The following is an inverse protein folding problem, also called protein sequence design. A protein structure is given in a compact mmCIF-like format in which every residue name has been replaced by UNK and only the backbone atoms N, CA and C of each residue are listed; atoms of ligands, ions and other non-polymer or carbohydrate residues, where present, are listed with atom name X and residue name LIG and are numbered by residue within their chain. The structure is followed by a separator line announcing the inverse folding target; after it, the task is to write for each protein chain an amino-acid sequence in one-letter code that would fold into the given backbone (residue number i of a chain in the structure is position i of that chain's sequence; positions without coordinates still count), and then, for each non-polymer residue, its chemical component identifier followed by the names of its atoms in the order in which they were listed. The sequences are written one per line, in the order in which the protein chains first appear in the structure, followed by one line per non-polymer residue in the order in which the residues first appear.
data_IF_234937244109
#
_entry.id   IF_234937244109
#
_cell.length_a   1.000
_cell.length_b   1.000
_cell.length_c   1.000
_cell.angle_alpha   90.00
_cell.angle_beta   90.00
_cell.angle_gamma   90.00
#
_symmetry.space_group_name_H-M   'P 1'
#
loop_
_entity.id
_entity.type
_entity.pdbx_description
1 polymer ?
2 non-polymer ?
3 water ?
#
# COMPACT_ATOMS: atom_id res chain seq x y z
N UNK A 4 -18.04 4.91 -21.79
CA UNK A 4 -17.41 3.77 -21.05
C UNK A 4 -17.57 3.97 -19.53
N UNK A 5 -17.69 2.85 -18.81
CA UNK A 5 -17.92 2.88 -17.36
C UNK A 5 -16.75 2.41 -16.49
N UNK A 6 -16.70 2.96 -15.28
CA UNK A 6 -15.70 2.60 -14.28
C UNK A 6 -16.04 1.19 -13.79
N UNK A 7 -15.03 0.31 -13.75
CA UNK A 7 -15.22 -1.10 -13.36
C UNK A 7 -14.95 -1.40 -11.87
N UNK A 8 -14.01 -0.68 -11.26
CA UNK A 8 -13.71 -0.81 -9.82
C UNK A 8 -13.98 0.58 -9.18
N UNK A 9 -14.79 0.65 -8.10
CA UNK A 9 -15.07 1.94 -7.43
C UNK A 9 -13.78 2.59 -6.91
N UNK A 10 -13.70 3.92 -6.97
CA UNK A 10 -12.46 4.61 -6.56
C UNK A 10 -12.05 4.30 -5.11
N UNK A 11 -13.03 4.06 -4.24
CA UNK A 11 -12.72 3.76 -2.84
C UNK A 11 -12.02 2.39 -2.69
N UNK A 12 -12.05 1.59 -3.74
CA UNK A 12 -11.42 0.25 -3.72
C UNK A 12 -10.06 0.15 -4.45
N UNK A 13 -9.46 1.31 -4.74
CA UNK A 13 -8.10 1.36 -5.26
C UNK A 13 -7.11 1.51 -4.10
N UNK A 14 -5.93 0.93 -4.27
CA UNK A 14 -4.84 1.05 -3.32
C UNK A 14 -3.55 1.29 -4.09
N UNK A 15 -3.12 2.55 -4.14
CA UNK A 15 -1.84 2.94 -4.74
C UNK A 15 -0.78 2.83 -3.66
N UNK A 16 0.08 1.83 -3.78
CA UNK A 16 1.07 1.53 -2.75
C UNK A 16 2.51 1.45 -3.28
N UNK A 17 3.44 1.79 -2.40
CA UNK A 17 4.85 1.66 -2.68
C UNK A 17 5.43 0.83 -1.55
N UNK A 18 6.44 0.03 -1.87
CA UNK A 18 7.14 -0.78 -0.90
C UNK A 18 8.48 -0.09 -0.60
N UNK A 19 8.74 0.26 0.66
CA UNK A 19 10.01 0.88 1.08
C UNK A 19 10.77 -0.08 1.95
N UNK A 20 12.06 -0.27 1.65
CA UNK A 20 12.91 -1.16 2.43
C UNK A 20 14.40 -0.89 2.28
N UNK A 21 15.15 -1.39 3.26
CA UNK A 21 16.61 -1.36 3.26
C UNK A 21 17.02 -2.55 2.37
N UNK A 22 18.22 -2.52 1.81
CA UNK A 22 18.72 -3.58 0.91
C UNK A 22 18.59 -5.02 1.46
N UNK A 23 18.81 -5.20 2.76
CA UNK A 23 18.79 -6.57 3.37
C UNK A 23 17.41 -7.06 3.90
N UNK A 24 16.36 -6.26 3.73
CA UNK A 24 15.03 -6.63 4.23
C UNK A 24 14.25 -7.62 3.35
N UNK A 25 14.66 -7.78 2.09
CA UNK A 25 13.99 -8.69 1.15
C UNK A 25 12.88 -8.02 0.37
N UNK A 26 13.17 -6.82 -0.14
CA UNK A 26 12.20 -6.06 -0.93
C UNK A 26 11.82 -6.75 -2.22
N UNK A 27 12.81 -7.27 -2.93
CA UNK A 27 12.55 -7.93 -4.21
C UNK A 27 11.67 -9.18 -4.03
N UNK A 28 11.93 -9.96 -2.99
CA UNK A 28 11.16 -11.17 -2.74
C UNK A 28 9.75 -10.82 -2.27
N UNK A 29 9.63 -9.80 -1.42
CA UNK A 29 8.32 -9.34 -0.94
C UNK A 29 7.49 -8.86 -2.14
N UNK A 30 8.07 -8.04 -3.00
CA UNK A 30 7.36 -7.53 -4.18
C UNK A 30 6.96 -8.68 -5.13
N UNK A 31 7.85 -9.64 -5.32
CA UNK A 31 7.56 -10.78 -6.19
C UNK A 31 6.39 -11.58 -5.63
N UNK A 32 6.36 -11.77 -4.31
CA UNK A 32 5.24 -12.51 -3.68
C UNK A 32 3.92 -11.73 -3.78
N UNK A 33 3.98 -10.40 -3.58
CA UNK A 33 2.77 -9.57 -3.75
C UNK A 33 2.21 -9.78 -5.16
N UNK A 34 3.08 -9.73 -6.16
CA UNK A 34 2.65 -9.89 -7.56
C UNK A 34 2.14 -11.31 -7.86
N UNK A 35 2.69 -12.29 -7.15
CA UNK A 35 2.25 -13.66 -7.31
C UNK A 35 0.84 -13.85 -6.74
N UNK A 36 0.64 -13.50 -5.48
CA UNK A 36 -0.69 -13.67 -4.86
C UNK A 36 -1.77 -12.82 -5.54
N UNK A 37 -1.45 -11.56 -5.86
CA UNK A 37 -2.41 -10.63 -6.49
C UNK A 37 -2.60 -10.85 -7.98
N UNK A 38 -1.83 -11.79 -8.54
CA UNK A 38 -1.97 -12.19 -9.96
C UNK A 38 -2.90 -13.39 -10.07
N UNK A 39 -3.10 -14.11 -8.96
CA UNK A 39 -4.01 -15.27 -8.90
C UNK A 39 -5.05 -15.06 -7.77
N UNK A 40 -5.44 -13.81 -7.54
CA UNK A 40 -6.39 -13.47 -6.46
C UNK A 40 -7.73 -14.22 -6.49
N UNK A 41 -8.20 -14.64 -7.68
CA UNK A 41 -9.47 -15.38 -7.78
C UNK A 41 -9.34 -16.87 -7.39
N UNK A 42 -8.10 -17.35 -7.22
CA UNK A 42 -7.83 -18.73 -6.81
C UNK A 42 -7.40 -18.84 -5.34
N UNK A 43 -7.29 -17.68 -4.68
CA UNK A 43 -6.93 -17.59 -3.25
C UNK A 43 -8.12 -18.07 -2.41
N UNK A 44 -7.88 -18.95 -1.44
CA UNK A 44 -8.98 -19.47 -0.62
C UNK A 44 -8.74 -19.93 0.82
N UNK A 45 -9.78 -19.74 1.64
CA UNK A 45 -9.73 -20.17 3.04
C UNK A 45 -9.88 -21.69 3.14
N UNK A 67 9.78 -5.48 -12.58
CA UNK A 67 10.61 -4.28 -12.75
C UNK A 67 9.82 -3.07 -13.30
N UNK A 68 8.53 -3.25 -13.59
CA UNK A 68 7.70 -2.15 -14.10
C UNK A 68 7.62 -0.99 -13.12
N UNK A 69 7.54 0.23 -13.65
CA UNK A 69 7.40 1.43 -12.82
C UNK A 69 6.14 1.33 -11.93
N UNK A 70 5.11 0.71 -12.48
CA UNK A 70 3.86 0.46 -11.76
C UNK A 70 3.21 -0.78 -12.36
N UNK A 71 2.67 -1.64 -11.51
CA UNK A 71 2.01 -2.86 -11.90
C UNK A 71 0.58 -2.90 -11.32
N UNK A 72 -0.38 -3.20 -12.18
CA UNK A 72 -1.81 -3.32 -11.82
C UNK A 72 -2.09 -4.74 -11.33
N UNK A 73 -2.86 -4.88 -10.23
CA UNK A 73 -3.18 -6.21 -9.72
C UNK A 73 -4.49 -6.15 -8.93
N UNK A 74 -4.97 -7.31 -8.50
CA UNK A 74 -6.26 -7.38 -7.77
C UNK A 74 -6.14 -8.17 -6.48
N UNK A 75 -7.01 -7.85 -5.53
CA UNK A 75 -7.06 -8.60 -4.26
C UNK A 75 -8.45 -8.54 -3.69
N UNK A 76 -8.96 -9.71 -3.28
CA UNK A 76 -10.29 -9.81 -2.65
C UNK A 76 -10.19 -10.42 -1.24
N UNK A 77 -8.97 -10.49 -0.72
CA UNK A 77 -8.73 -11.06 0.61
C UNK A 77 -8.31 -12.52 0.59
N UNK A 78 -7.60 -12.95 1.65
CA UNK A 78 -7.15 -14.35 1.77
C UNK A 78 -8.31 -15.34 1.72
N UNK A 79 -9.49 -14.88 2.16
CA UNK A 79 -10.68 -15.71 2.20
C UNK A 79 -11.81 -15.18 1.32
N UNK A 80 -11.46 -14.36 0.31
CA UNK A 80 -12.46 -13.76 -0.58
C UNK A 80 -13.48 -12.92 0.22
N UNK A 81 -13.01 -12.37 1.35
CA UNK A 81 -13.87 -11.64 2.28
C UNK A 81 -14.11 -10.17 1.98
N UNK A 82 -13.47 -9.66 0.93
CA UNK A 82 -13.65 -8.29 0.53
C UNK A 82 -14.15 -8.24 -0.91
N UNK A 83 -14.84 -7.13 -1.26
CA UNK A 83 -15.10 -6.85 -2.65
C UNK A 83 -13.74 -6.73 -3.31
N UNK A 84 -13.68 -6.94 -4.63
CA UNK A 84 -12.41 -6.86 -5.30
C UNK A 84 -11.83 -5.45 -5.27
N UNK A 85 -10.57 -5.38 -4.85
CA UNK A 85 -9.78 -4.14 -4.79
C UNK A 85 -8.72 -4.16 -5.88
N UNK A 86 -8.39 -2.97 -6.40
CA UNK A 86 -7.39 -2.80 -7.43
C UNK A 86 -6.17 -2.25 -6.72
N UNK A 87 -5.08 -3.02 -6.75
CA UNK A 87 -3.83 -2.60 -6.10
C UNK A 87 -2.82 -2.24 -7.18
N UNK A 88 -2.31 -1.01 -7.10
CA UNK A 88 -1.28 -0.51 -8.04
C UNK A 88 0.01 -0.51 -7.23
N UNK A 89 0.93 -1.38 -7.61
CA UNK A 89 2.22 -1.53 -6.92
C UNK A 89 3.24 -0.67 -7.66
N UNK A 90 3.67 0.39 -6.99
CA UNK A 90 4.56 1.39 -7.57
C UNK A 90 5.99 1.16 -7.11
N UNK A 91 6.91 1.03 -8.06
CA UNK A 91 8.33 0.84 -7.75
C UNK A 91 8.85 2.11 -7.02
N UNK A 92 9.44 1.93 -5.84
CA UNK A 92 9.94 3.06 -5.04
C UNK A 92 11.30 2.70 -4.42
N UNK A 93 12.41 2.89 -5.17
CA UNK A 93 13.80 2.57 -4.73
C UNK A 93 14.20 3.12 -3.35
N UNK A 99 16.96 12.16 -4.51
CA UNK A 99 16.27 13.08 -3.61
C UNK A 99 14.88 13.43 -4.16
N UNK A 100 14.85 14.04 -5.34
CA UNK A 100 13.59 14.43 -5.99
C UNK A 100 12.78 13.20 -6.44
N UNK A 101 13.48 12.15 -6.87
CA UNK A 101 12.84 10.92 -7.35
C UNK A 101 12.10 10.20 -6.22
N UNK A 102 12.77 10.03 -5.08
CA UNK A 102 12.14 9.40 -3.92
C UNK A 102 10.97 10.25 -3.38
N UNK A 103 11.09 11.57 -3.49
CA UNK A 103 10.01 12.47 -3.04
C UNK A 103 8.85 12.49 -4.05
N UNK A 104 9.14 12.33 -5.34
CA UNK A 104 8.06 12.27 -6.35
C UNK A 104 7.26 10.99 -6.11
N UNK A 105 7.95 9.90 -5.87
CA UNK A 105 7.29 8.60 -5.62
C UNK A 105 6.31 8.68 -4.46
N UNK A 106 6.62 9.50 -3.45
CA UNK A 106 5.73 9.67 -2.29
C UNK A 106 4.42 10.37 -2.68
N UNK A 107 4.43 11.10 -3.79
CA UNK A 107 3.22 11.75 -4.27
C UNK A 107 2.44 10.86 -5.24
N UNK A 108 3.13 9.89 -5.85
CA UNK A 108 2.50 8.95 -6.81
C UNK A 108 1.73 7.86 -6.06
N UNK A 109 2.34 7.33 -5.00
CA UNK A 109 1.65 6.36 -4.14
C UNK A 109 0.77 7.14 -3.17
N UNK A 110 -0.20 6.46 -2.56
CA UNK A 110 -1.08 7.06 -1.56
C UNK A 110 -0.76 6.50 -0.19
N UNK A 111 -0.26 5.28 -0.14
CA UNK A 111 0.09 4.60 1.12
C UNK A 111 1.31 3.77 0.92
N UNK A 112 2.03 3.48 2.00
CA UNK A 112 3.26 2.68 1.88
C UNK A 112 3.30 1.47 2.79
N UNK A 113 4.02 0.45 2.34
CA UNK A 113 4.31 -0.72 3.12
C UNK A 113 5.82 -0.65 3.40
N UNK A 114 6.16 -0.47 4.68
CA UNK A 114 7.55 -0.37 5.14
C UNK A 114 8.03 -1.78 5.48
N UNK A 115 9.03 -2.28 4.77
CA UNK A 115 9.53 -3.64 5.03
C UNK A 115 10.82 -3.61 5.84
N UNK A 116 10.86 -4.38 6.92
CA UNK A 116 12.04 -4.45 7.79
C UNK A 116 12.48 -5.90 7.98
N UNK A 117 13.77 -6.08 8.21
CA UNK A 117 14.33 -7.39 8.47
C UNK A 117 14.14 -7.70 9.96
N UNK A 118 13.71 -8.91 10.26
CA UNK A 118 13.48 -9.34 11.64
C UNK A 118 14.78 -9.44 12.46
N UNK A 119 15.90 -9.56 11.76
CA UNK A 119 17.22 -9.65 12.40
C UNK A 119 17.82 -8.25 12.53
N UNK A 120 18.06 -7.60 11.40
CA UNK A 120 18.68 -6.27 11.34
C UNK A 120 17.84 -5.13 11.90
N UNK A 121 16.54 -5.21 11.69
CA UNK A 121 15.62 -4.20 12.19
C UNK A 121 15.75 -2.85 11.50
N UNK A 122 15.64 -1.78 12.30
CA UNK A 122 15.69 -0.43 11.78
C UNK A 122 17.15 -0.02 11.56
N UNK A 123 17.48 0.27 10.30
CA UNK A 123 18.83 0.67 9.87
C UNK A 123 18.91 2.19 9.68
N UNK A 124 20.13 2.74 9.48
CA UNK A 124 20.24 4.20 9.25
C UNK A 124 19.42 4.72 8.05
N UNK A 125 19.39 3.96 6.95
CA UNK A 125 18.64 4.36 5.75
C UNK A 125 17.12 4.36 5.98
N UNK A 126 16.67 3.58 6.97
CA UNK A 126 15.24 3.54 7.31
C UNK A 126 14.79 4.90 7.84
N UNK A 127 15.68 5.56 8.60
CA UNK A 127 15.41 6.88 9.19
C UNK A 127 15.20 7.97 8.13
N UNK A 128 15.93 7.88 7.02
CA UNK A 128 15.84 8.87 5.94
C UNK A 128 14.52 8.76 5.17
N UNK A 129 14.20 7.56 4.69
CA UNK A 129 12.95 7.34 3.93
C UNK A 129 11.72 7.63 4.79
N UNK A 130 11.83 7.34 6.09
CA UNK A 130 10.75 7.60 7.05
C UNK A 130 10.42 9.09 7.08
N UNK A 131 11.47 9.93 6.98
CA UNK A 131 11.26 11.37 6.99
C UNK A 131 10.60 11.92 5.72
N UNK A 132 10.91 11.37 4.54
CA UNK A 132 10.22 11.83 3.33
C UNK A 132 8.76 11.47 3.47
N UNK A 133 8.49 10.25 3.96
CA UNK A 133 7.12 9.77 4.16
C UNK A 133 6.34 10.70 5.09
N UNK A 134 6.97 11.17 6.18
CA UNK A 134 6.30 12.10 7.11
C UNK A 134 6.04 13.46 6.47
N UNK A 135 6.97 13.92 5.61
CA UNK A 135 6.83 15.21 4.93
C UNK A 135 5.55 15.26 4.07
N UNK A 136 5.28 14.18 3.35
CA UNK A 136 4.07 14.12 2.52
C UNK A 136 2.89 13.45 3.24
N UNK A 137 3.00 13.29 4.56
CA UNK A 137 1.97 12.70 5.42
C UNK A 137 1.43 11.38 4.87
N UNK A 138 2.33 10.47 4.53
CA UNK A 138 1.93 9.18 3.91
C UNK A 138 1.54 8.09 4.92
N UNK A 139 0.27 7.64 4.91
CA UNK A 139 -0.12 6.55 5.82
C UNK A 139 0.65 5.28 5.51
N UNK A 140 0.96 4.50 6.54
CA UNK A 140 1.73 3.29 6.30
C UNK A 140 1.47 2.17 7.28
N UNK A 141 1.79 0.97 6.81
CA UNK A 141 1.82 -0.25 7.62
C UNK A 141 3.23 -0.80 7.43
N UNK A 142 3.62 -1.72 8.32
CA UNK A 142 4.93 -2.35 8.27
C UNK A 142 4.78 -3.88 8.14
N UNK A 143 5.77 -4.48 7.52
CA UNK A 143 5.89 -5.92 7.34
C UNK A 143 7.30 -6.31 7.79
N UNK A 144 7.38 -7.04 8.89
CA UNK A 144 8.67 -7.50 9.43
C UNK A 144 8.92 -8.87 8.80
N UNK A 145 9.78 -8.86 7.79
CA UNK A 145 10.12 -10.01 6.98
C UNK A 145 11.28 -10.81 7.60
N UNK A 146 11.53 -11.99 7.05
CA UNK A 146 12.63 -12.87 7.47
C UNK A 146 12.52 -13.37 8.92
N UNK A 147 11.28 -13.66 9.34
CA UNK A 147 11.05 -14.21 10.68
C UNK A 147 11.68 -15.59 10.87
N UNK A 148 12.00 -16.28 9.77
CA UNK A 148 12.62 -17.61 9.83
C UNK A 148 14.16 -17.59 9.93
N UNK A 149 14.78 -16.42 9.85
CA UNK A 149 16.25 -16.34 9.89
C UNK A 149 16.81 -16.27 11.30
N UNK A 150 18.05 -16.75 11.44
CA UNK A 150 18.72 -16.77 12.74
C UNK A 150 18.81 -15.34 13.28
N UNK A 151 18.35 -15.18 14.53
CA UNK A 151 18.34 -13.87 15.19
C UNK A 151 17.04 -13.07 15.03
N UNK A 152 16.02 -13.69 14.47
CA UNK A 152 14.73 -13.00 14.28
C UNK A 152 14.11 -12.65 15.63
N UNK A 153 13.64 -11.41 15.77
CA UNK A 153 13.01 -10.93 16.99
C UNK A 153 12.03 -9.82 16.61
N UNK A 154 10.77 -10.22 16.46
CA UNK A 154 9.70 -9.33 16.04
C UNK A 154 9.50 -8.11 16.94
N UNK A 155 9.28 -8.35 18.22
CA UNK A 155 9.01 -7.26 19.16
C UNK A 155 10.20 -6.31 19.34
N UNK A 156 11.41 -6.81 19.14
CA UNK A 156 12.59 -5.93 19.22
C UNK A 156 12.53 -4.92 18.07
N UNK A 157 12.11 -5.37 16.89
CA UNK A 157 11.97 -4.47 15.73
C UNK A 157 10.84 -3.47 16.01
N UNK A 158 9.71 -3.95 16.54
CA UNK A 158 8.62 -3.07 16.89
C UNK A 158 9.10 -1.96 17.86
N UNK A 159 9.87 -2.34 18.89
CA UNK A 159 10.37 -1.37 19.86
C UNK A 159 11.32 -0.36 19.20
N UNK A 160 12.13 -0.83 18.23
CA UNK A 160 13.03 0.05 17.48
C UNK A 160 12.26 1.08 16.64
N UNK A 161 11.10 0.70 16.10
CA UNK A 161 10.29 1.64 15.33
C UNK A 161 9.91 2.80 16.25
N UNK A 162 9.60 2.47 17.52
CA UNK A 162 9.26 3.50 18.49
C UNK A 162 10.46 4.34 18.92
N UNK A 163 11.53 3.68 19.35
CA UNK A 163 12.70 4.39 19.88
C UNK A 163 13.56 5.11 18.84
N UNK A 164 13.70 4.54 17.65
CA UNK A 164 14.56 5.12 16.62
C UNK A 164 13.83 6.03 15.63
N UNK A 165 12.58 5.71 15.30
CA UNK A 165 11.81 6.52 14.36
C UNK A 165 10.72 7.39 15.00
N UNK A 166 10.43 7.15 16.28
CA UNK A 166 9.37 7.89 16.99
C UNK A 166 7.97 7.45 16.57
N UNK A 167 7.86 6.23 16.04
CA UNK A 167 6.57 5.72 15.58
C UNK A 167 5.73 5.13 16.70
N UNK A 168 4.41 5.30 16.60
CA UNK A 168 3.49 4.65 17.52
C UNK A 168 3.16 3.34 16.78
N UNK A 169 4.02 2.34 16.97
CA UNK A 169 3.94 1.05 16.29
C UNK A 169 3.07 0.06 17.04
N UNK A 170 2.00 -0.36 16.39
CA UNK A 170 1.00 -1.27 16.95
C UNK A 170 0.97 -2.62 16.21
N UNK A 171 1.39 -3.72 16.87
CA UNK A 171 1.30 -5.00 16.20
C UNK A 171 -0.13 -5.48 15.96
N UNK A 172 -0.37 -6.01 14.75
CA UNK A 172 -1.62 -6.65 14.37
C UNK A 172 -1.51 -8.15 14.58
N UNK A 173 -0.27 -8.61 14.79
CA UNK A 173 0.04 -10.02 14.89
C UNK A 173 1.20 -10.27 15.81
N UNK A 174 1.36 -11.55 16.16
CA UNK A 174 2.57 -12.04 16.82
C UNK A 174 2.96 -13.27 16.01
N UNK A 175 4.26 -13.45 15.75
CA UNK A 175 4.66 -14.63 14.99
C UNK A 175 4.54 -15.92 15.80
N UNK A 176 4.26 -17.03 15.12
CA UNK A 176 4.24 -18.34 15.77
C UNK A 176 5.64 -18.89 15.54
N UNK A 177 6.46 -18.85 16.59
CA UNK A 177 7.85 -19.29 16.51
C UNK A 177 8.75 -18.25 15.85
N UNK A 178 10.03 -18.57 15.78
CA UNK A 178 11.03 -17.69 15.16
C UNK A 178 12.21 -18.55 14.74
N UNK A 179 13.02 -18.04 13.81
CA UNK A 179 14.18 -18.75 13.28
C UNK A 179 13.70 -20.07 12.64
N UNK A 180 14.41 -21.19 12.86
CA UNK A 180 13.94 -22.48 12.29
C UNK A 180 12.55 -22.92 12.80
N UNK A 181 12.11 -22.34 13.91
CA UNK A 181 10.82 -22.68 14.52
C UNK A 181 9.64 -21.83 14.02
N UNK A 182 9.91 -20.87 13.12
CA UNK A 182 8.83 -20.02 12.57
C UNK A 182 7.89 -20.86 11.70
N UNK A 183 6.59 -20.87 12.04
CA UNK A 183 5.61 -21.67 11.27
C UNK A 183 4.36 -20.91 10.84
N UNK A 184 4.15 -19.70 11.33
CA UNK A 184 2.96 -18.93 10.95
C UNK A 184 2.82 -17.68 11.76
N UNK A 185 1.63 -17.09 11.79
CA UNK A 185 1.39 -15.87 12.57
C UNK A 185 0.02 -15.94 13.24
N UNK A 186 -0.16 -15.20 14.33
CA UNK A 186 -1.45 -15.08 15.00
C UNK A 186 -2.04 -13.72 14.63
N UNK A 187 -3.29 -13.74 14.16
CA UNK A 187 -4.05 -12.54 13.89
C UNK A 187 -4.65 -12.19 15.28
N UNK A 188 -4.13 -11.14 15.89
CA UNK A 188 -4.55 -10.75 17.25
C UNK A 188 -6.02 -10.32 17.35
N UNK A 189 -6.56 -9.73 16.30
CA UNK A 189 -7.97 -9.31 16.33
C UNK A 189 -8.89 -10.54 16.38
N UNK A 190 -8.64 -11.52 15.50
CA UNK A 190 -9.44 -12.75 15.46
C UNK A 190 -9.04 -13.77 16.54
N UNK A 191 -7.84 -13.60 17.10
CA UNK A 191 -7.28 -14.55 18.08
C UNK A 191 -7.28 -15.95 17.49
N UNK A 192 -6.69 -16.03 16.30
CA UNK A 192 -6.52 -17.26 15.55
C UNK A 192 -5.14 -17.30 14.93
N UNK A 193 -4.53 -18.48 14.94
CA UNK A 193 -3.25 -18.70 14.29
C UNK A 193 -3.55 -19.02 12.83
N UNK A 194 -2.71 -18.52 11.92
CA UNK A 194 -2.87 -18.80 10.50
C UNK A 194 -1.87 -19.88 10.09
N UNK A 195 -2.40 -21.03 9.64
CA UNK A 195 -1.60 -22.16 9.17
C UNK A 195 -1.70 -22.23 7.65
N UNK A 196 -0.71 -21.66 6.95
CA UNK A 196 -0.66 -21.68 5.49
C UNK A 196 -0.25 -23.05 4.95
N UNK A 197 -0.89 -23.47 3.85
CA UNK A 197 -0.59 -24.74 3.19
C UNK A 197 0.72 -24.62 2.40
N UNK A 198 1.71 -25.43 2.76
CA UNK A 198 3.02 -25.38 2.11
C UNK A 198 2.99 -25.84 0.63
N UNK A 199 2.23 -26.90 0.37
CA UNK A 199 2.13 -27.50 -0.98
C UNK A 199 1.69 -26.52 -2.08
N UNK A 200 0.67 -25.69 -1.81
CA UNK A 200 0.19 -24.75 -2.83
C UNK A 200 0.77 -23.33 -2.67
N UNK A 201 1.97 -23.24 -2.09
CA UNK A 201 2.65 -21.97 -1.88
C UNK A 201 1.83 -20.97 -1.06
N UNK A 202 1.07 -21.48 -0.10
CA UNK A 202 0.26 -20.62 0.74
C UNK A 202 -0.94 -19.93 0.12
N UNK A 203 -1.47 -20.51 -0.96
CA UNK A 203 -2.68 -20.00 -1.61
C UNK A 203 -3.88 -20.23 -0.71
N UNK A 204 -3.80 -21.28 0.12
CA UNK A 204 -4.87 -21.63 1.05
C UNK A 204 -4.27 -21.73 2.45
N UNK A 205 -5.16 -21.75 3.44
CA UNK A 205 -4.76 -21.80 4.83
C UNK A 205 -5.94 -22.24 5.68
N UNK A 206 -5.68 -22.51 6.95
CA UNK A 206 -6.75 -22.77 7.91
C UNK A 206 -6.48 -21.92 9.16
N UNK A 207 -7.54 -21.43 9.80
CA UNK A 207 -7.37 -20.73 11.08
C UNK A 207 -7.35 -21.80 12.18
N UNK A 208 -6.41 -21.70 13.10
CA UNK A 208 -6.29 -22.65 14.22
C UNK A 208 -6.32 -21.89 15.54
N UNK A 209 -6.49 -22.61 16.64
CA UNK A 209 -6.50 -21.96 17.94
C UNK A 209 -5.11 -21.40 18.26
N UNK A 210 -5.07 -20.34 19.04
CA UNK A 210 -3.79 -19.75 19.43
C UNK A 210 -3.09 -20.79 20.31
N UNK A 211 -1.79 -21.08 20.04
CA UNK A 211 -1.05 -22.05 20.85
C UNK A 211 -1.04 -21.67 22.33
N UNK A 212 -1.13 -22.68 23.19
CA UNK A 212 -1.16 -22.45 24.64
C UNK A 212 0.00 -21.57 25.15
N UNK A 213 1.19 -21.78 24.60
CA UNK A 213 2.37 -21.01 25.05
C UNK A 213 2.39 -19.54 24.57
N UNK A 214 1.45 -19.17 23.70
CA UNK A 214 1.31 -17.80 23.20
C UNK A 214 0.06 -17.06 23.73
N UNK A 215 -0.85 -17.78 24.40
CA UNK A 215 -2.11 -17.16 24.86
C UNK A 215 -1.91 -15.89 25.68
N UNK A 216 -1.01 -15.93 26.67
CA UNK A 216 -0.73 -14.76 27.51
C UNK A 216 -0.19 -13.56 26.71
N UNK A 217 0.79 -13.80 25.85
CA UNK A 217 1.38 -12.74 25.02
C UNK A 217 0.33 -12.19 24.05
N UNK A 218 -0.46 -13.07 23.45
CA UNK A 218 -1.49 -12.62 22.51
C UNK A 218 -2.55 -11.74 23.22
N UNK A 219 -2.95 -12.12 24.44
CA UNK A 219 -3.92 -11.33 25.19
C UNK A 219 -3.36 -9.94 25.50
N UNK A 220 -2.09 -9.88 25.88
CA UNK A 220 -1.43 -8.60 26.20
C UNK A 220 -1.36 -7.70 24.98
N UNK A 221 -0.89 -8.24 23.87
CA UNK A 221 -0.77 -7.45 22.66
C UNK A 221 -2.12 -7.14 21.99
N UNK A 222 -3.14 -7.97 22.24
CA UNK A 222 -4.47 -7.65 21.71
C UNK A 222 -4.98 -6.44 22.50
N UNK A 223 -4.81 -6.47 23.83
CA UNK A 223 -5.26 -5.34 24.66
C UNK A 223 -4.55 -4.06 24.20
N UNK A 224 -3.28 -4.16 23.83
CA UNK A 224 -2.50 -3.04 23.33
C UNK A 224 -3.15 -2.45 22.07
N UNK A 225 -3.60 -3.31 21.15
CA UNK A 225 -4.22 -2.80 19.93
C UNK A 225 -5.63 -2.28 20.18
N UNK A 226 -6.38 -2.90 21.11
CA UNK A 226 -7.70 -2.41 21.45
C UNK A 226 -7.61 -1.01 22.09
N UNK A 227 -6.61 -0.80 22.94
CA UNK A 227 -6.38 0.52 23.55
C UNK A 227 -6.13 1.56 22.47
N UNK A 228 -5.34 1.18 21.47
CA UNK A 228 -5.04 2.08 20.35
C UNK A 228 -6.30 2.43 19.55
N UNK A 229 -7.19 1.46 19.39
CA UNK A 229 -8.45 1.67 18.69
C UNK A 229 -9.36 2.61 19.48
N UNK A 230 -9.43 2.39 20.80
CA UNK A 230 -10.30 3.19 21.68
C UNK A 230 -9.99 4.69 21.64
N UNK A 231 -8.74 5.04 21.36
CA UNK A 231 -8.29 6.42 21.25
C UNK A 231 -8.85 7.17 20.05
N UNK A 232 -9.47 6.44 19.11
CA UNK A 232 -10.03 7.06 17.89
C UNK A 232 -11.26 7.94 18.12
N UNK A 233 -12.06 7.68 19.15
CA UNK A 233 -13.25 8.51 19.41
C UNK A 233 -13.70 8.42 20.87
N UNK A 234 -14.43 9.44 21.31
CA UNK A 234 -14.94 9.47 22.66
C UNK A 234 -15.92 8.31 22.89
N UNK A 235 -16.75 8.02 21.89
CA UNK A 235 -17.72 6.91 22.02
C UNK A 235 -17.01 5.57 22.25
N UNK A 236 -15.95 5.31 21.49
CA UNK A 236 -15.19 4.06 21.66
C UNK A 236 -14.45 4.03 22.99
N UNK A 237 -13.90 5.18 23.41
CA UNK A 237 -13.17 5.25 24.68
C UNK A 237 -14.10 4.95 25.86
N UNK A 238 -15.29 5.55 25.86
CA UNK A 238 -16.31 5.31 26.90
C UNK A 238 -16.71 3.82 26.96
N UNK A 239 -16.81 3.20 25.79
CA UNK A 239 -17.17 1.77 25.72
C UNK A 239 -16.04 0.90 26.30
N UNK A 240 -14.81 1.24 25.95
CA UNK A 240 -13.62 0.53 26.44
C UNK A 240 -13.44 0.67 27.95
N UNK A 241 -13.49 1.91 28.44
CA UNK A 241 -13.36 2.17 29.89
C UNK A 241 -14.55 1.62 30.68
N UNK A 242 -15.71 1.54 30.02
CA UNK A 242 -16.92 1.02 30.64
C UNK A 242 -16.90 -0.49 30.86
N UNK A 243 -15.89 -1.18 30.34
CA UNK A 243 -15.77 -2.62 30.50
C UNK A 243 -16.34 -3.49 29.39
N UNK A 244 -16.92 -2.88 28.35
CA UNK A 244 -17.49 -3.62 27.23
C UNK A 244 -16.40 -3.90 26.21
N UNK A 245 -16.57 -4.99 25.45
CA UNK A 245 -15.60 -5.36 24.43
C UNK A 245 -15.92 -4.71 23.09
N UNK A 246 -14.94 -4.02 22.52
CA UNK A 246 -15.15 -3.47 21.19
C UNK A 246 -15.25 -4.64 20.21
N UNK A 247 -16.12 -4.51 19.22
CA UNK A 247 -16.26 -5.55 18.19
C UNK A 247 -15.10 -5.49 17.21
N UNK A 248 -14.91 -6.55 16.43
CA UNK A 248 -13.84 -6.56 15.43
C UNK A 248 -14.03 -5.41 14.44
N UNK A 249 -15.27 -5.16 14.04
CA UNK A 249 -15.54 -4.07 13.09
C UNK A 249 -15.21 -2.69 13.68
N UNK A 250 -15.54 -2.50 14.96
CA UNK A 250 -15.22 -1.24 15.67
C UNK A 250 -13.71 -1.05 15.74
N UNK A 251 -13.01 -2.12 16.08
CA UNK A 251 -11.56 -2.06 16.19
C UNK A 251 -10.94 -1.71 14.84
N UNK A 252 -11.34 -2.42 13.79
CA UNK A 252 -10.74 -2.19 12.46
C UNK A 252 -11.01 -0.80 11.88
N UNK A 253 -12.23 -0.31 12.05
CA UNK A 253 -12.59 1.03 11.57
C UNK A 253 -11.75 2.09 12.28
N UNK A 254 -11.58 1.92 13.59
CA UNK A 254 -10.80 2.83 14.43
C UNK A 254 -9.34 2.83 14.06
N UNK A 255 -8.77 1.63 13.89
CA UNK A 255 -7.36 1.52 13.50
C UNK A 255 -7.14 2.16 12.11
N UNK A 256 -8.07 1.91 11.18
CA UNK A 256 -7.97 2.52 9.84
C UNK A 256 -7.96 4.04 9.95
N UNK A 257 -8.86 4.60 10.77
CA UNK A 257 -8.91 6.05 10.94
C UNK A 257 -7.55 6.57 11.41
N UNK A 258 -6.95 5.88 12.37
CA UNK A 258 -5.66 6.32 12.93
C UNK A 258 -4.48 6.16 11.97
N UNK A 259 -4.51 5.12 11.13
CA UNK A 259 -3.47 4.94 10.13
C UNK A 259 -3.58 6.08 9.11
N UNK A 260 -4.79 6.35 8.65
CA UNK A 260 -5.03 7.42 7.67
C UNK A 260 -4.67 8.81 8.19
N UNK A 261 -4.78 8.99 9.50
CA UNK A 261 -4.42 10.25 10.14
C UNK A 261 -2.93 10.33 10.51
N UNK A 262 -2.14 9.32 10.11
CA UNK A 262 -0.70 9.28 10.41
C UNK A 262 -0.39 9.27 11.92
N UNK A 263 -1.29 8.69 12.70
CA UNK A 263 -1.14 8.60 14.14
C UNK A 263 -0.43 7.33 14.59
N UNK A 264 -0.61 6.24 13.84
CA UNK A 264 0.00 4.96 14.17
C UNK A 264 0.45 4.23 12.92
N UNK A 265 1.33 3.26 13.13
CA UNK A 265 1.77 2.35 12.08
C UNK A 265 1.42 0.95 12.57
N UNK A 266 0.64 0.21 11.78
CA UNK A 266 0.25 -1.15 12.12
C UNK A 266 1.34 -2.11 11.61
N UNK A 267 1.65 -3.14 12.40
CA UNK A 267 2.75 -4.02 12.06
C UNK A 267 2.33 -5.48 11.86
N UNK A 268 2.75 -6.02 10.72
CA UNK A 268 2.53 -7.41 10.34
C UNK A 268 3.90 -8.06 10.23
N UNK A 269 3.92 -9.38 10.02
CA UNK A 269 5.19 -10.08 9.94
C UNK A 269 5.06 -11.39 9.21
N UNK A 270 6.21 -11.99 8.93
CA UNK A 270 6.26 -13.29 8.29
C UNK A 270 7.53 -13.53 7.50
N UNK A 271 7.37 -14.30 6.42
CA UNK A 271 8.44 -14.60 5.49
C UNK A 271 7.86 -14.63 4.10
N UNK A 272 8.39 -13.78 3.23
CA UNK A 272 7.96 -13.76 1.85
C UNK A 272 8.43 -15.05 1.16
N UNK A 273 9.70 -15.35 1.29
CA UNK A 273 10.30 -16.54 0.65
C UNK A 273 9.64 -17.84 1.05
N UNK A 274 9.29 -17.99 2.34
CA UNK A 274 8.67 -19.21 2.84
C UNK A 274 7.14 -19.24 2.63
N UNK A 275 6.60 -18.27 1.87
CA UNK A 275 5.16 -18.22 1.56
C UNK A 275 4.24 -18.15 2.80
N UNK A 276 4.68 -17.41 3.82
CA UNK A 276 3.94 -17.27 5.06
C UNK A 276 3.97 -15.84 5.61
N UNK A 277 3.04 -15.00 5.15
CA UNK A 277 2.94 -13.65 5.67
C UNK A 277 2.48 -12.58 4.73
N UNK A 278 2.99 -12.59 3.49
CA UNK A 278 2.59 -11.56 2.53
C UNK A 278 1.08 -11.55 2.30
N UNK A 279 0.47 -12.74 2.34
CA UNK A 279 -0.97 -12.87 2.11
C UNK A 279 -1.81 -12.07 3.14
N UNK A 280 -1.41 -12.15 4.40
CA UNK A 280 -2.11 -11.43 5.46
C UNK A 280 -1.78 -9.93 5.42
N UNK A 281 -0.59 -9.60 4.95
CA UNK A 281 -0.21 -8.21 4.81
C UNK A 281 -1.07 -7.56 3.72
N UNK A 282 -1.41 -8.34 2.69
CA UNK A 282 -2.26 -7.81 1.61
C UNK A 282 -3.66 -7.52 2.15
N UNK A 283 -4.17 -8.37 3.04
CA UNK A 283 -5.44 -8.06 3.68
C UNK A 283 -5.33 -6.73 4.43
N UNK A 284 -4.20 -6.51 5.10
CA UNK A 284 -3.97 -5.27 5.84
C UNK A 284 -3.91 -4.02 4.92
N UNK A 285 -3.40 -4.19 3.71
CA UNK A 285 -3.39 -3.11 2.70
C UNK A 285 -4.84 -2.70 2.44
N UNK A 286 -5.71 -3.68 2.20
CA UNK A 286 -7.12 -3.38 1.97
C UNK A 286 -7.77 -2.74 3.22
N UNK A 287 -7.57 -3.33 4.37
CA UNK A 287 -8.26 -2.88 5.57
C UNK A 287 -7.81 -1.55 6.14
N UNK A 288 -6.52 -1.23 6.00
CA UNK A 288 -5.95 -0.07 6.64
C UNK A 288 -5.29 1.02 5.79
N UNK A 289 -4.87 0.72 4.55
CA UNK A 289 -4.21 1.75 3.72
C UNK A 289 -5.24 2.58 2.95
N UNK A 290 -4.87 3.82 2.61
CA UNK A 290 -5.83 4.70 1.97
C UNK A 290 -6.19 4.46 0.53
N UNK A 291 -7.43 4.79 0.20
CA UNK A 291 -7.88 4.87 -1.18
C UNK A 291 -7.52 6.29 -1.66
N UNK A 292 -7.64 6.57 -2.96
CA UNK A 292 -7.35 7.93 -3.44
C UNK A 292 -8.21 9.01 -2.77
N UNK A 293 -9.42 8.63 -2.34
CA UNK A 293 -10.35 9.55 -1.68
C UNK A 293 -10.06 9.80 -0.19
N UNK A 294 -9.12 9.05 0.41
CA UNK A 294 -8.76 9.16 1.83
C UNK A 294 -7.62 10.14 2.10
N UNK A 295 -7.01 10.67 1.06
CA UNK A 295 -5.92 11.63 1.26
C UNK A 295 -6.37 13.00 0.76
N UNK A 296 -5.66 14.06 1.17
CA UNK A 296 -6.10 15.38 0.71
C UNK A 296 -6.02 15.58 -0.79
N UNK A 297 -6.87 16.45 -1.31
CA UNK A 297 -6.85 16.80 -2.72
C UNK A 297 -5.44 17.28 -3.06
N UNK A 298 -4.96 16.96 -4.25
CA UNK A 298 -3.62 17.42 -4.65
C UNK A 298 -3.63 18.93 -4.90
N UNK A 299 -2.57 19.60 -4.48
CA UNK A 299 -2.46 21.04 -4.63
C UNK A 299 -1.62 21.42 -5.84
N UNK A 300 -1.93 22.57 -6.44
CA UNK A 300 -1.22 23.06 -7.61
C UNK A 300 -1.28 24.56 -7.74
N UNK A 301 -0.69 25.08 -8.82
CA UNK A 301 -0.65 26.52 -9.11
C UNK A 301 -1.47 26.84 -10.36
N UNK A 302 -2.39 27.79 -10.22
CA UNK A 302 -3.25 28.24 -11.31
C UNK A 302 -2.49 29.21 -12.20
N UNK A 303 -2.96 29.45 -13.43
CA UNK A 303 -2.30 30.39 -14.35
C UNK A 303 -2.04 31.79 -13.75
N UNK A 304 -2.93 32.24 -12.87
CA UNK A 304 -2.79 33.57 -12.23
C UNK A 304 -1.88 33.55 -10.98
N UNK A 305 -1.19 32.43 -10.76
CA UNK A 305 -0.26 32.24 -9.63
C UNK A 305 -0.93 31.93 -8.28
N UNK A 306 -2.25 31.86 -8.24
CA UNK A 306 -2.96 31.52 -6.99
C UNK A 306 -2.93 29.99 -6.86
N UNK A 307 -3.06 29.50 -5.62
CA UNK A 307 -3.05 28.06 -5.37
C UNK A 307 -4.42 27.47 -5.70
N UNK A 308 -4.40 26.27 -6.28
CA UNK A 308 -5.61 25.55 -6.65
C UNK A 308 -5.51 24.12 -6.15
N UNK A 309 -6.56 23.34 -6.36
CA UNK A 309 -6.57 21.94 -5.93
C UNK A 309 -7.46 21.11 -6.85
N UNK A 310 -7.20 19.80 -6.88
CA UNK A 310 -7.98 18.89 -7.69
C UNK A 310 -8.37 17.71 -6.80
N UNK A 311 -9.69 17.51 -6.66
CA UNK A 311 -10.22 16.42 -5.84
C UNK A 311 -10.20 15.08 -6.57
N UNK A 312 -10.12 14.01 -5.78
CA UNK A 312 -10.09 12.65 -6.31
C UNK A 312 -11.49 12.25 -6.78
N UNK A 313 -11.85 12.75 -7.96
CA UNK A 313 -13.16 12.53 -8.54
C UNK A 313 -13.14 12.49 -10.05
N UNK A 314 -13.91 11.58 -10.64
CA UNK A 314 -14.04 11.50 -12.10
C UNK A 314 -14.71 12.73 -12.70
N UNK A 315 -15.46 13.47 -11.88
CA UNK A 315 -16.18 14.67 -12.35
C UNK A 315 -15.34 15.93 -12.44
N UNK A 316 -14.24 15.97 -11.69
CA UNK A 316 -13.29 17.10 -11.71
C UNK A 316 -12.56 17.17 -13.05
N UNK A 317 -11.97 18.35 -13.38
CA UNK A 317 -11.18 18.42 -14.60
C UNK A 317 -9.97 17.49 -14.52
N UNK A 318 -9.56 16.93 -15.67
CA UNK A 318 -8.41 16.02 -15.71
C UNK A 318 -7.10 16.66 -15.26
N UNK A 319 -6.37 15.96 -14.39
CA UNK A 319 -5.05 16.41 -13.98
C UNK A 319 -4.26 15.15 -13.65
N UNK A 320 -2.99 15.18 -14.00
CA UNK A 320 -2.10 14.06 -13.80
C UNK A 320 -0.66 14.49 -13.73
N UNK A 321 0.17 13.62 -13.17
CA UNK A 321 1.62 13.84 -13.10
C UNK A 321 2.36 12.69 -13.78
N UNK A 322 3.26 13.02 -14.71
CA UNK A 322 4.12 12.04 -15.37
C UNK A 322 5.23 11.77 -14.36
N UNK A 323 5.49 10.50 -14.05
CA UNK A 323 6.49 10.15 -13.03
C UNK A 323 7.62 9.21 -13.45
N UNK A 324 7.54 8.61 -14.63
CA UNK A 324 8.60 7.73 -15.09
C UNK A 324 8.55 7.51 -16.60
N UNK A 325 9.72 7.57 -17.24
CA UNK A 325 9.83 7.31 -18.68
C UNK A 325 10.61 6.01 -18.83
N UNK A 326 9.97 4.98 -19.39
CA UNK A 326 10.61 3.68 -19.59
C UNK A 326 10.82 3.45 -21.08
N UNK A 327 11.97 2.91 -21.45
CA UNK A 327 12.23 2.62 -22.86
C UNK A 327 11.71 1.23 -23.19
N UNK A 328 11.27 1.03 -24.42
CA UNK A 328 10.78 -0.26 -24.89
C UNK A 328 11.23 -0.40 -26.34
N UNK A 329 11.91 -1.52 -26.68
CA UNK A 329 12.43 -1.71 -28.04
C UNK A 329 11.38 -1.98 -29.12
N UNK A 330 10.14 -2.27 -28.75
CA UNK A 330 9.10 -2.60 -29.73
C UNK A 330 8.09 -1.47 -29.98
N UNK A 331 7.90 -0.59 -28.99
CA UNK A 331 6.93 0.52 -29.14
C UNK A 331 7.47 1.92 -28.77
N UNK A 332 8.68 1.99 -28.24
CA UNK A 332 9.27 3.28 -27.86
C UNK A 332 9.04 3.63 -26.40
N UNK A 333 9.14 4.90 -26.08
CA UNK A 333 8.98 5.33 -24.68
C UNK A 333 7.58 5.14 -24.10
N UNK A 334 7.55 4.63 -22.86
CA UNK A 334 6.33 4.46 -22.09
C UNK A 334 6.39 5.55 -21.04
N UNK A 335 5.46 6.49 -21.10
CA UNK A 335 5.39 7.59 -20.13
C UNK A 335 4.36 7.20 -19.04
N UNK A 336 4.86 6.83 -17.86
CA UNK A 336 3.97 6.47 -16.75
C UNK A 336 3.41 7.72 -16.09
N UNK A 337 2.10 7.72 -15.87
CA UNK A 337 1.42 8.85 -15.25
C UNK A 337 0.38 8.41 -14.21
N UNK A 338 0.19 9.26 -13.21
CA UNK A 338 -0.78 9.07 -12.14
C UNK A 338 -1.87 10.10 -12.35
N UNK A 339 -3.11 9.64 -12.46
CA UNK A 339 -4.24 10.55 -12.63
C UNK A 339 -4.77 10.92 -11.25
N UNK A 340 -4.88 12.21 -10.99
CA UNK A 340 -5.39 12.70 -9.71
C UNK A 340 -6.86 13.04 -9.75
N UNK A 341 -7.33 13.48 -10.91
CA UNK A 341 -8.72 13.90 -11.06
C UNK A 341 -9.18 13.72 -12.49
N UNK A 342 -10.51 13.65 -12.67
CA UNK A 342 -11.08 13.53 -14.01
C UNK A 342 -10.76 12.24 -14.73
N UNK A 343 -10.86 12.30 -16.05
CA UNK A 343 -10.66 11.14 -16.91
C UNK A 343 -9.94 11.51 -18.19
N UNK A 344 -9.15 10.58 -18.71
CA UNK A 344 -8.47 10.75 -19.99
C UNK A 344 -8.74 9.52 -20.85
N UNK A 345 -9.05 9.76 -22.11
CA UNK A 345 -9.34 8.72 -23.09
C UNK A 345 -8.33 8.77 -24.23
N UNK A 346 -8.07 7.62 -24.86
CA UNK A 346 -7.20 7.57 -26.06
C UNK A 346 -7.88 8.45 -27.09
N UNK A 347 -7.11 9.30 -27.76
CA UNK A 347 -7.64 10.24 -28.74
C UNK A 347 -7.78 11.66 -28.20
N UNK A 348 -7.81 11.82 -26.87
CA UNK A 348 -7.93 13.15 -26.24
C UNK A 348 -6.66 13.99 -26.40
N UNK A 349 -6.86 15.29 -26.58
CA UNK A 349 -5.75 16.24 -26.63
C UNK A 349 -5.80 16.97 -25.29
N UNK A 350 -4.67 16.99 -24.59
CA UNK A 350 -4.57 17.65 -23.28
C UNK A 350 -3.42 18.65 -23.28
N UNK A 351 -3.25 19.36 -22.16
CA UNK A 351 -2.20 20.36 -22.00
C UNK A 351 -1.09 19.91 -21.07
N UNK A 352 0.16 20.11 -21.51
CA UNK A 352 1.33 19.91 -20.68
C UNK A 352 1.49 21.33 -20.13
N UNK A 353 0.94 21.57 -18.95
CA UNK A 353 0.93 22.91 -18.35
C UNK A 353 2.28 23.49 -17.97
N UNK A 354 3.26 22.63 -17.72
CA UNK A 354 4.62 23.10 -17.39
C UNK A 354 5.32 23.61 -18.63
N UNK A 355 5.15 22.89 -19.75
CA UNK A 355 5.77 23.21 -21.04
C UNK A 355 4.93 24.12 -21.93
N UNK A 356 3.65 24.24 -21.65
CA UNK A 356 2.73 25.04 -22.47
C UNK A 356 2.76 24.52 -23.92
N UNK A 357 2.50 23.23 -24.05
CA UNK A 357 2.42 22.50 -25.31
C UNK A 357 1.28 21.52 -25.18
N UNK A 358 0.57 21.24 -26.27
CA UNK A 358 -0.51 20.26 -26.23
C UNK A 358 0.02 18.88 -26.60
N UNK A 359 -0.59 17.85 -26.02
CA UNK A 359 -0.22 16.46 -26.28
C UNK A 359 -1.51 15.69 -26.59
N UNK A 360 -1.45 14.78 -27.57
CA UNK A 360 -2.60 13.94 -27.89
C UNK A 360 -2.28 12.50 -27.50
N UNK A 361 -3.11 11.92 -26.65
CA UNK A 361 -2.92 10.54 -26.24
C UNK A 361 -3.33 9.56 -27.35
N UNK A 362 -2.49 8.55 -27.56
CA UNK A 362 -2.76 7.46 -28.49
C UNK A 362 -2.96 6.20 -27.66
N UNK A 363 -2.10 5.20 -27.86
CA UNK A 363 -2.16 3.95 -27.12
C UNK A 363 -1.84 4.15 -25.62
N UNK A 364 -2.62 3.49 -24.76
CA UNK A 364 -2.39 3.53 -23.31
C UNK A 364 -2.37 2.08 -22.86
N UNK A 365 -1.46 1.76 -21.94
CA UNK A 365 -1.35 0.39 -21.44
C UNK A 365 -1.15 0.34 -19.92
N UNK A 366 -1.47 -0.81 -19.34
CA UNK A 366 -1.21 -1.06 -17.92
C UNK A 366 -0.48 -2.38 -17.83
N UNK A 367 0.57 -2.40 -17.02
CA UNK A 367 1.37 -3.59 -16.83
C UNK A 367 0.77 -4.46 -15.74
N UNK A 368 0.60 -5.76 -16.00
CA UNK A 368 0.16 -6.73 -14.99
C UNK A 368 1.39 -7.57 -14.69
N UNK A 369 1.27 -8.52 -13.78
CA UNK A 369 2.42 -9.33 -13.37
C UNK A 369 3.08 -10.12 -14.51
N UNK A 370 2.26 -10.71 -15.39
CA UNK A 370 2.77 -11.58 -16.46
C UNK A 370 2.31 -11.20 -17.87
N UNK A 371 1.75 -10.01 -18.03
CA UNK A 371 1.31 -9.54 -19.36
C UNK A 371 0.92 -8.07 -19.34
N UNK A 372 0.87 -7.49 -20.54
CA UNK A 372 0.52 -6.09 -20.72
C UNK A 372 -0.89 -6.00 -21.25
N UNK A 373 -1.65 -5.06 -20.73
CA UNK A 373 -3.04 -4.89 -21.07
C UNK A 373 -3.27 -3.57 -21.78
N UNK A 374 -3.95 -3.60 -22.91
CA UNK A 374 -4.26 -2.41 -23.68
C UNK A 374 -5.56 -1.83 -23.11
N UNK A 375 -5.58 -0.52 -22.83
CA UNK A 375 -6.79 0.15 -22.30
C UNK A 375 -7.10 1.42 -23.07
N UNK A 376 -8.33 1.89 -22.96
CA UNK A 376 -8.79 3.08 -23.70
C UNK A 376 -9.02 4.31 -22.83
N UNK A 377 -9.05 4.14 -21.51
CA UNK A 377 -9.24 5.29 -20.64
C UNK A 377 -8.58 5.04 -19.29
N UNK A 378 -8.28 6.14 -18.61
CA UNK A 378 -7.67 6.11 -17.27
C UNK A 378 -8.42 7.16 -16.45
N UNK A 379 -8.86 6.77 -15.26
CA UNK A 379 -9.64 7.64 -14.40
C UNK A 379 -8.90 8.05 -13.14
N UNK A 380 -9.49 9.01 -12.41
CA UNK A 380 -8.96 9.52 -11.15
C UNK A 380 -8.55 8.39 -10.21
N UNK A 381 -7.35 8.50 -9.66
CA UNK A 381 -6.83 7.52 -8.72
C UNK A 381 -6.10 6.36 -9.36
N UNK A 382 -6.04 6.32 -10.70
CA UNK A 382 -5.39 5.20 -11.38
C UNK A 382 -4.06 5.62 -12.02
N UNK A 383 -3.30 4.62 -12.46
CA UNK A 383 -1.97 4.80 -13.04
C UNK A 383 -1.87 3.97 -14.31
N UNK A 384 -1.22 4.52 -15.33
CA UNK A 384 -1.03 3.80 -16.58
C UNK A 384 0.16 4.41 -17.32
N UNK A 385 0.45 3.88 -18.49
CA UNK A 385 1.57 4.38 -19.32
C UNK A 385 1.08 4.68 -20.73
N UNK A 386 1.47 5.84 -21.26
CA UNK A 386 1.12 6.28 -22.61
C UNK A 386 2.26 6.00 -23.57
N UNK A 387 1.92 5.55 -24.77
CA UNK A 387 2.88 5.27 -25.81
C UNK A 387 2.90 6.43 -26.82
N UNK A 388 4.08 6.81 -27.28
CA UNK A 388 4.24 7.84 -28.29
C UNK A 388 4.02 9.31 -27.96
N UNK A 389 4.15 9.70 -26.70
CA UNK A 389 3.98 11.12 -26.36
C UNK A 389 5.21 11.87 -26.88
N UNK A 390 4.98 13.07 -27.39
CA UNK A 390 6.04 13.84 -28.05
C UNK A 390 7.10 14.54 -27.19
N UNK A 391 6.71 15.21 -26.12
CA UNK A 391 7.69 15.91 -25.28
C UNK A 391 7.19 16.06 -23.85
N UNK A 392 7.26 14.96 -23.11
CA UNK A 392 6.84 14.93 -21.72
C UNK A 392 8.01 14.52 -20.85
N UNK A 393 8.31 15.36 -19.87
CA UNK A 393 9.39 15.13 -18.93
C UNK A 393 8.79 14.68 -17.62
N UNK A 394 9.52 13.84 -16.88
CA UNK A 394 9.09 13.42 -15.56
C UNK A 394 8.92 14.70 -14.73
N UNK A 395 7.81 14.80 -14.01
CA UNK A 395 7.47 15.97 -13.21
C UNK A 395 6.45 16.89 -13.90
N UNK A 396 6.25 16.69 -15.21
CA UNK A 396 5.27 17.50 -15.93
C UNK A 396 3.86 17.10 -15.56
N UNK A 397 3.00 18.11 -15.53
CA UNK A 397 1.57 17.94 -15.31
C UNK A 397 0.91 17.90 -16.68
N UNK A 398 0.03 16.92 -16.87
CA UNK A 398 -0.79 16.81 -18.08
C UNK A 398 -2.19 17.02 -17.54
N UNK A 399 -2.87 18.05 -18.04
CA UNK A 399 -4.19 18.41 -17.53
C UNK A 399 -5.17 18.89 -18.59
N UNK A 400 -6.38 19.19 -18.15
CA UNK A 400 -7.43 19.69 -19.04
C UNK A 400 -7.04 21.05 -19.59
N UNK A 401 -7.27 21.23 -20.89
CA UNK A 401 -6.97 22.50 -21.56
C UNK A 401 -7.84 23.62 -20.98
N UNK A 402 -9.10 23.32 -20.71
CA UNK A 402 -10.03 24.32 -20.17
C UNK A 402 -9.92 24.56 -18.64
N UNK A 403 -9.06 23.80 -17.97
CA UNK A 403 -8.83 23.98 -16.52
C UNK A 403 -7.36 23.70 -16.20
N UNK A 404 -6.47 24.56 -16.71
CA UNK A 404 -5.02 24.37 -16.51
C UNK A 404 -4.56 24.56 -15.07
N UNK A 405 -3.58 23.74 -14.68
CA UNK A 405 -2.98 23.77 -13.35
C UNK A 405 -1.62 23.07 -13.41
N UNK A 406 -0.69 23.51 -12.56
CA UNK A 406 0.64 22.91 -12.46
C UNK A 406 0.69 22.24 -11.09
N UNK A 407 0.74 20.92 -11.07
CA UNK A 407 0.78 20.17 -9.81
C UNK A 407 2.17 20.12 -9.17
N UNK A 408 3.22 19.96 -9.98
CA UNK A 408 4.62 19.94 -9.50
C UNK A 408 5.36 21.14 -10.09
#
# INVERSE_FOLDING_TARGET
SNAMARTTPIERYRNIGISAHIDAGKTTTTERILFYTGVSHKIGEVHDGAATMDWMEQEQERGITITSAATTAFWSGMSQQFPQHRINVIDTPGHVDFTVEVERSMRVLDGAVMVYCAVGGVQPQSETVWRQANKYEVPRIAFVNKMDRTGANFLRVVEQLKTRLGANAIPLQLPVGAEENFTGVVDLIKMKAINWNEADQGMTFTYEEVPANMQADCEEWRQNLVEAAAEASEELMEKYLGGEDLTEEEIKSALRQRVLANEIILVTCGSAFKNKGVQAMLDAVVEYLPAPTDIPAIKGINPDETEGERHASDEEPFSSLAFKIATDPFVGNLTFFRVYSGVINSGDTVLNSVRQKRERFGRIVQMHANKREEIKEVRAGDIAAAIGLKDVTTGDTLCAIDAPIILE
#
